data_IF_713034629361
#
_entry.id   IF_713034629361
#
_cell.length_a   1.000
_cell.length_b   1.000
_cell.length_c   1.000
_cell.angle_alpha   90.00
_cell.angle_beta   90.00
_cell.angle_gamma   90.00
#
_symmetry.space_group_name_H-M   'P 1'
#
loop_
_entity.id
_entity.type
_entity.pdbx_description
1 polymer ?
#
# COMPACT_ATOMS: atom_id res chain seq x y z
N UNK A 1 -23.61 -2.60 -8.86
CA UNK A 1 -24.04 -3.00 -7.26
C UNK A 1 -25.15 -3.57 -6.83
N UNK A 2 -26.23 -3.32 -6.62
CA UNK A 2 -27.34 -4.07 -6.40
C UNK A 2 -27.36 -5.39 -6.89
N UNK A 3 -27.33 -5.08 -8.43
CA UNK A 3 -27.29 -6.80 -9.23
C UNK A 3 -26.36 -7.96 -8.53
N UNK A 4 -25.59 -7.05 -7.63
CA UNK A 4 -24.15 -8.39 -7.82
C UNK A 4 -24.63 -8.69 -6.27
N UNK A 5 -25.40 -7.79 -5.28
CA UNK A 5 -25.47 -7.97 -4.19
C UNK A 5 -26.18 -9.24 -3.97
N UNK A 6 -27.29 -9.32 -5.30
CA UNK A 6 -28.34 -10.14 -4.96
C UNK A 6 -28.10 -11.37 -5.90
N UNK A 7 -27.39 -11.73 -6.76
CA UNK A 7 -26.71 -12.88 -7.28
C UNK A 7 -25.59 -12.81 -6.46
N UNK A 8 -25.10 -12.87 -5.55
CA UNK A 8 -24.22 -13.11 -4.44
C UNK A 8 -24.84 -13.79 -3.12
N UNK A 9 -26.40 -13.59 -3.32
CA UNK A 9 -26.62 -14.08 -2.15
C UNK A 9 -28.05 -15.23 -2.74
N UNK A 10 -27.91 -15.39 -4.20
CA UNK A 10 -28.94 -16.12 -4.56
C UNK A 10 -28.23 -17.47 -5.14
N UNK A 11 -26.92 -17.01 -5.78
CA UNK A 11 -26.16 -18.34 -6.38
C UNK A 11 -24.84 -18.04 -5.72
N UNK A 12 -24.26 -17.64 -4.71
CA UNK A 12 -22.85 -18.11 -4.52
C UNK A 12 -22.73 -18.58 -3.15
N UNK A 13 -23.38 -17.60 -2.00
CA UNK A 13 -23.82 -18.19 -0.89
C UNK A 13 -24.93 -19.58 -0.70
N UNK A 14 -24.39 -20.30 -0.11
CA UNK A 14 -25.67 -21.30 0.48
C UNK A 14 -26.88 -20.26 0.99
N UNK A 15 -27.84 -21.42 1.18
CA UNK A 15 -28.90 -20.85 1.25
C UNK A 15 -29.29 -20.06 2.76
N UNK A 16 -28.73 -21.20 3.77
CA UNK A 16 -28.57 -20.94 5.48
C UNK A 16 -27.47 -19.55 5.49
N UNK A 17 -26.61 -19.93 4.94
CA UNK A 17 -25.96 -18.33 5.29
C UNK A 17 -26.28 -16.83 4.51
N UNK A 18 -27.02 -17.10 3.00
CA UNK A 18 -27.75 -16.17 2.84
C UNK A 18 -29.05 -15.55 3.56
N UNK A 19 -29.93 -16.79 4.40
CA UNK A 19 -31.20 -16.25 4.96
C UNK A 19 -30.39 -15.87 6.60
N UNK A 20 -29.08 -15.98 7.09
CA UNK A 20 -28.44 -15.66 8.36
C UNK A 20 -28.15 -13.86 7.94
N UNK A 21 -28.04 -14.02 6.30
CA UNK A 21 -27.68 -12.37 6.23
C UNK A 21 -28.99 -11.20 6.00
N UNK A 22 -29.85 -12.32 5.76
CA UNK A 22 -31.06 -11.52 5.72
C UNK A 22 -31.60 -11.51 6.66
N UNK A 23 -32.03 -11.78 7.86
CA UNK A 23 -32.16 -12.23 9.31
C UNK A 23 -31.47 -11.21 10.09
N UNK A 24 -30.09 -10.62 9.49
CA UNK A 24 -29.39 -10.11 10.18
C UNK A 24 -28.49 -11.09 11.62
N UNK A 25 -28.45 -11.85 11.45
CA UNK A 25 -27.95 -12.96 12.69
C UNK A 25 -26.12 -12.75 11.89
N UNK A 26 -25.79 -12.87 10.34
CA UNK A 26 -24.73 -12.13 10.20
C UNK A 26 -24.19 -10.98 9.44
N UNK A 27 -23.07 -10.34 9.41
CA UNK A 27 -23.09 -9.47 7.83
C UNK A 27 -21.96 -9.83 7.01
N UNK A 28 -22.48 -10.36 5.68
CA UNK A 28 -21.72 -10.57 4.65
C UNK A 28 -21.33 -8.88 3.73
N UNK A 29 -20.11 -8.74 4.32
CA UNK A 29 -19.76 -7.32 3.66
C UNK A 29 -19.48 -7.05 2.12
N UNK A 30 -19.36 -5.83 1.68
CA UNK A 30 -19.16 -5.90 0.33
C UNK A 30 -19.74 -6.56 -0.97
N UNK A 31 -20.98 -7.38 -0.46
CA UNK A 31 -21.32 -8.35 -1.84
C UNK A 31 -21.49 -7.61 -3.05
N UNK A 32 -21.51 -6.16 -3.01
CA UNK A 32 -21.17 -5.82 -4.77
C UNK A 32 -20.04 -6.09 -5.17
N UNK A 33 -18.98 -6.38 -4.15
CA UNK A 33 -17.70 -6.92 -5.16
C UNK A 33 -17.41 -8.52 -5.03
N UNK A 34 -18.10 -9.15 -5.09
CA UNK A 34 -17.99 -10.74 -4.65
C UNK A 34 -16.95 -10.65 -5.27
N UNK A 35 -16.75 -10.31 -6.97
CA UNK A 35 -15.51 -11.03 -7.86
C UNK A 35 -14.06 -10.56 -7.71
N UNK A 36 -14.05 -10.12 -6.82
CA UNK A 36 -12.32 -9.74 -6.23
C UNK A 36 -11.95 -9.95 -4.51
N UNK A 37 -10.64 -10.09 -4.76
CA UNK A 37 -10.69 -9.62 -3.29
C UNK A 37 -10.76 -8.80 -2.28
N UNK A 38 -10.76 -8.54 -1.36
CA UNK A 38 -11.22 -7.39 -0.19
C UNK A 38 -10.36 -6.61 0.09
N UNK A 39 -8.77 -6.81 1.09
CA UNK A 39 -7.67 -5.80 0.96
C UNK A 39 -6.77 -6.53 0.38
N UNK A 40 -5.85 -5.78 0.45
CA UNK A 40 -4.10 -6.29 0.42
C UNK A 40 -3.46 -5.53 1.12
N UNK A 41 -2.14 -6.19 2.25
CA UNK A 41 -1.40 -5.58 2.76
C UNK A 41 0.01 -5.60 1.39
N UNK A 42 0.75 -4.32 1.22
CA UNK A 42 1.70 -4.41 0.51
C UNK A 42 2.83 -4.04 0.83
N UNK A 43 4.36 -4.70 0.76
CA UNK A 43 5.36 -3.75 0.76
C UNK A 43 6.15 -3.01 -0.11
N UNK A 44 6.80 -2.45 0.58
CA UNK A 44 7.56 -1.54 -0.61
C UNK A 44 9.15 -1.63 -1.01
N UNK A 45 9.29 -3.12 -0.34
CA UNK A 45 10.34 -3.71 -0.75
C UNK A 45 10.38 -3.78 -2.54
N UNK A 46 9.48 -4.79 -2.87
CA UNK A 46 9.68 -5.08 -4.32
C UNK A 46 9.80 -3.88 -4.93
N UNK A 47 8.96 -3.09 -5.00
CA UNK A 47 9.35 -1.36 -5.51
C UNK A 47 10.61 -0.50 -5.64
N UNK A 48 11.30 -0.97 -4.31
CA UNK A 48 12.38 -0.37 -4.26
C UNK A 48 13.36 -1.47 -4.56
N UNK A 49 13.27 -2.68 -5.02
CA UNK A 49 14.29 -3.38 -5.88
C UNK A 49 14.41 -3.56 -7.31
N UNK A 50 13.04 -3.69 -7.82
CA UNK A 50 12.87 -3.86 -9.31
C UNK A 50 12.22 -2.13 -9.79
N UNK A 51 11.87 -1.47 -9.03
CA UNK A 51 11.29 -0.33 -9.88
C UNK A 51 9.46 -0.15 -9.76
N UNK A 52 9.15 -0.04 -11.09
CA UNK A 52 7.75 0.18 -11.31
C UNK A 52 7.37 -0.29 -12.60
N UNK A 53 6.54 -1.44 -12.66
CA UNK A 53 6.47 -1.93 -14.22
C UNK A 53 4.47 -2.20 -13.94
N UNK A 54 3.80 -1.34 -14.56
CA UNK A 54 2.70 -1.51 -14.42
C UNK A 54 1.82 -1.87 -15.34
N UNK A 55 1.16 -2.72 -15.05
CA UNK A 55 0.10 -3.53 -16.71
C UNK A 55 -0.17 -2.05 -17.47
N UNK A 56 -0.11 -2.07 -19.03
CA UNK A 56 -0.64 -1.10 -19.80
C UNK A 56 0.25 0.01 -19.49
N UNK A 57 1.22 0.46 -19.02
CA UNK A 57 1.89 1.30 -19.25
C UNK A 57 3.02 1.48 -20.02
N UNK A 58 3.04 3.19 -20.37
CA UNK A 58 4.28 3.06 -21.71
C UNK A 58 5.57 2.86 -21.71
N UNK A 59 5.78 2.47 -20.56
CA UNK A 59 7.15 2.68 -19.98
C UNK A 59 7.32 2.03 -18.46
N UNK A 60 8.50 1.32 -17.82
CA UNK A 60 9.08 0.63 -16.65
C UNK A 60 9.86 2.06 -16.04
N UNK A 61 9.56 2.05 -14.94
CA UNK A 61 10.29 2.66 -14.41
C UNK A 61 11.96 2.11 -13.18
N UNK A 62 12.32 2.57 -13.76
CA UNK A 62 13.78 1.94 -12.61
C UNK A 62 13.42 1.81 -11.16
N UNK A 63 14.22 1.39 -10.30
CA UNK A 63 14.35 1.54 -8.58
C UNK A 63 14.71 3.13 -8.47
N UNK A 64 13.55 3.42 -7.81
CA UNK A 64 13.99 5.21 -7.11
C UNK A 64 15.00 5.18 -6.62
N UNK A 65 15.39 6.49 -6.94
CA UNK A 65 17.48 7.23 -6.03
C UNK A 65 16.71 8.13 -5.45
N UNK A 66 15.53 8.83 -5.54
CA UNK A 66 14.63 9.91 -4.57
C UNK A 66 13.50 9.66 -3.70
N UNK A 67 13.73 10.27 -2.74
CA UNK A 67 12.36 9.79 -2.07
C UNK A 67 10.83 10.33 -2.88
N UNK A 68 10.77 11.08 -2.91
CA UNK A 68 9.78 11.97 -3.81
C UNK A 68 9.32 10.75 -5.20
N UNK A 69 10.82 9.98 -5.81
CA UNK A 69 10.37 9.40 -6.85
C UNK A 69 10.03 8.13 -6.00
N UNK A 70 9.97 7.40 -4.92
CA UNK A 70 10.09 6.37 -4.67
C UNK A 70 8.35 6.57 -4.47
N UNK A 71 7.92 7.82 -3.52
CA UNK A 71 6.50 7.83 -3.32
C UNK A 71 5.65 7.94 -4.54
N UNK A 72 6.19 9.06 -5.65
CA UNK A 72 5.28 8.69 -6.73
C UNK A 72 5.11 6.89 -7.27
N UNK A 73 6.20 6.17 -7.21
CA UNK A 73 6.34 4.76 -7.42
C UNK A 73 5.08 3.91 -6.38
N UNK A 74 5.29 4.24 -5.13
CA UNK A 74 4.12 4.01 -4.07
C UNK A 74 2.83 4.28 -4.51
N UNK A 75 2.07 5.54 -4.73
CA UNK A 75 1.09 5.88 -5.06
C UNK A 75 0.39 5.59 -6.09
N UNK A 76 1.09 5.66 -7.42
CA UNK A 76 0.95 4.97 -9.04
C UNK A 76 0.45 3.45 -8.57
N UNK A 77 1.72 2.56 -7.56
CA UNK A 77 0.77 0.92 -7.61
C UNK A 77 -0.07 0.86 -6.78
N UNK A 78 -0.18 1.95 -6.03
CA UNK A 78 -1.76 1.66 -5.26
C UNK A 78 -2.87 2.23 -5.73
N UNK A 79 -2.86 3.09 -6.65
CA UNK A 79 -3.85 3.30 -7.77
C UNK A 79 -3.99 2.35 -8.44
N UNK A 80 -3.13 1.56 -8.76
CA UNK A 80 -3.42 0.47 -9.80
C UNK A 80 -4.19 -0.57 -9.32
N UNK A 81 -3.59 -1.42 -8.23
CA UNK A 81 -4.14 -1.71 -7.48
C UNK A 81 -5.06 -1.87 -6.85
N UNK A 82 -5.86 -0.41 -6.69
CA UNK A 82 -7.17 -0.28 -5.96
C UNK A 82 -8.62 -0.35 -7.06
N UNK A 83 -7.89 -0.68 -8.31
CA UNK A 83 -9.03 -1.09 -9.52
C UNK A 83 -9.84 -2.49 -8.93
N UNK A 84 -8.76 -3.54 -8.88
CA UNK A 84 -8.37 -4.86 -8.21
C UNK A 84 -8.93 -5.52 -6.86
N UNK A 85 -9.13 -4.67 -5.68
CA UNK A 85 -9.84 -4.67 -4.62
C UNK A 85 -10.96 -4.34 -4.04
N UNK A 86 -11.55 -4.78 -3.55
CA UNK A 86 -13.08 -3.98 -2.90
C UNK A 86 -12.65 -3.50 -1.90
N UNK A 87 -11.64 -3.31 -0.93
CA UNK A 87 -11.13 -2.88 -0.13
C UNK A 87 -9.91 -1.84 0.00
N UNK A 88 -9.40 -1.97 1.16
CA UNK A 88 -7.98 -1.11 1.72
C UNK A 88 -6.34 -1.45 0.71
N UNK A 89 -5.78 -0.83 0.21
CA UNK A 89 -4.59 -1.61 -0.05
C UNK A 89 -3.36 -1.17 1.17
N UNK A 90 -3.09 -1.63 1.94
CA UNK A 90 -2.22 -1.49 3.26
C UNK A 90 -0.74 -1.85 2.58
N UNK A 91 -0.24 -0.22 3.48
CA UNK A 91 1.14 -0.41 3.24
C UNK A 91 2.54 -1.26 4.71
N UNK A 92 2.87 -1.75 4.68
CA UNK A 92 3.73 -2.20 6.31
C UNK A 92 4.94 -1.45 6.08
N UNK A 93 5.48 -0.86 7.25
CA UNK A 93 6.48 -0.42 7.90
C UNK A 93 7.21 0.51 7.24
N UNK A 94 6.31 1.24 6.87
CA UNK A 94 6.20 2.74 5.52
C UNK A 94 7.89 3.09 5.96
N UNK A 95 8.10 4.14 7.42
CA UNK A 95 8.51 4.61 7.55
C UNK A 95 10.25 4.01 7.86
N UNK A 96 9.81 2.99 7.90
CA UNK A 96 11.24 2.04 8.10
C UNK A 96 11.79 2.02 6.55
N UNK A 97 10.84 1.62 5.59
CA UNK A 97 11.22 1.19 4.16
C UNK A 97 11.71 2.86 3.38
N UNK A 98 11.29 4.00 4.18
CA UNK A 98 12.06 5.23 3.37
C UNK A 98 12.90 5.13 4.35
N UNK A 99 13.36 5.22 5.34
CA UNK A 99 14.20 5.91 6.09
C UNK A 99 15.56 5.66 5.45
N UNK A 100 16.06 4.83 4.69
CA UNK A 100 17.53 4.98 3.68
C UNK A 100 17.20 5.79 2.87
N UNK A 101 15.87 6.51 2.48
CA UNK A 101 15.76 7.37 1.71
C UNK A 101 16.10 9.27 1.99
N UNK A 102 15.50 9.28 3.47
CA UNK A 102 15.67 10.38 4.04
C UNK A 102 16.46 10.50 4.95
N UNK A 103 17.71 9.63 5.03
CA UNK A 103 18.89 9.99 5.31
C UNK A 103 19.29 11.33 5.32
N UNK A 104 20.68 12.28 6.09
CA UNK A 104 20.81 13.43 5.50
C UNK A 104 19.83 14.45 5.19
N UNK A 105 18.89 14.71 5.51
CA UNK A 105 17.06 15.35 5.43
C UNK A 105 17.04 15.98 6.84
N UNK A 106 17.12 17.39 6.52
CA UNK A 106 16.17 18.28 8.09
C UNK A 106 15.20 17.71 8.18
N UNK A 107 15.07 17.92 9.44
CA UNK A 107 13.14 17.68 9.85
C UNK A 107 12.55 18.64 9.62
N UNK A 108 12.89 19.70 8.78
CA UNK A 108 12.07 20.52 8.26
C UNK A 108 11.39 19.67 6.45
N UNK A 109 12.31 18.96 5.75
CA UNK A 109 12.22 18.07 4.67
C UNK A 109 11.56 17.01 4.90
N UNK A 110 11.99 16.24 6.22
CA UNK A 110 11.11 15.13 6.18
C UNK A 110 9.77 15.51 6.93
N UNK A 111 9.24 16.64 7.49
CA UNK A 111 7.88 16.79 7.20
C UNK A 111 7.54 17.28 5.99
N UNK A 112 7.88 18.11 5.38
CA UNK A 112 7.59 17.88 3.86
C UNK A 112 7.17 16.94 3.21
N UNK A 113 8.21 15.79 3.29
CA UNK A 113 7.72 14.35 3.09
C UNK A 113 6.71 13.74 3.15
N UNK A 114 6.50 14.07 4.60
CA UNK A 114 5.33 13.58 5.29
C UNK A 114 4.06 13.74 4.56
N UNK A 115 4.04 15.52 4.68
CA UNK A 115 3.06 16.12 4.04
C UNK A 115 2.54 15.85 2.67
N UNK A 116 3.91 15.56 1.58
CA UNK A 116 3.76 15.43 0.19
C UNK A 116 2.91 13.53 0.63
N UNK A 117 3.64 12.60 1.24
CA UNK A 117 2.82 11.37 1.26
C UNK A 117 1.13 11.80 1.99
N UNK A 118 0.62 12.78 2.65
CA UNK A 118 -0.58 12.63 2.49
C UNK A 118 -1.34 13.43 1.56
N UNK A 119 -0.86 14.15 1.14
CA UNK A 119 -1.14 14.71 0.16
C UNK A 119 -1.91 14.03 -0.97
N UNK A 120 -0.72 13.47 -1.50
CA UNK A 120 -0.62 12.53 -2.62
C UNK A 120 -2.06 11.31 -2.17
N UNK A 121 -1.37 10.68 -1.49
CA UNK A 121 -3.16 9.82 -1.17
C UNK A 121 -4.19 10.57 -1.26
N UNK A 122 -4.49 11.42 -0.94
CA UNK A 122 -6.02 12.00 -0.50
C UNK A 122 -6.13 12.68 -1.74
N UNK A 123 -5.45 13.26 -2.62
CA UNK A 123 -5.78 13.92 -3.90
C UNK A 123 -6.07 13.17 -5.21
N UNK A 124 -5.94 11.66 -5.00
CA UNK A 124 -5.94 10.83 -5.65
C UNK A 124 -7.51 10.25 -5.91
N UNK A 125 -8.13 10.74 -7.09
CA UNK A 125 -9.91 10.26 -7.35
C UNK A 125 -9.77 9.13 -8.54
N UNK A 126 -9.08 8.52 -8.08
CA UNK A 126 -8.65 7.34 -9.44
C UNK A 126 -9.80 5.85 -9.38
N UNK A 127 -10.09 5.83 -7.77
CA UNK A 127 -10.58 4.34 -7.39
C UNK A 127 -12.65 4.25 -7.98
N UNK A 128 -13.08 3.94 -8.53
CA UNK A 128 -14.73 3.58 -8.02
C UNK A 128 -15.34 4.71 -8.15
N UNK A 129 -15.47 5.24 -9.06
CA UNK A 129 -15.88 6.66 -9.77
C UNK A 129 -15.65 7.60 -9.27
N UNK A 130 -14.47 8.01 -8.76
CA UNK A 130 -13.71 9.60 -8.18
C UNK A 130 -13.36 9.20 -6.67
N UNK A 131 -13.15 8.28 -6.15
CA UNK A 131 -12.96 8.34 -4.54
C UNK A 131 -11.39 7.81 -4.44
N UNK A 132 -10.99 8.47 -3.23
CA UNK A 132 -9.60 8.43 -3.22
C UNK A 132 -9.19 7.27 -2.99
N UNK A 133 -7.83 7.18 -2.87
CA UNK A 133 -7.44 5.62 -2.65
C UNK A 133 -7.59 5.18 -1.24
N UNK A 134 -8.39 4.25 -0.89
CA UNK A 134 -8.13 3.51 0.24
C UNK A 134 -7.32 2.73 0.49
N UNK A 135 -6.47 3.84 1.34
CA UNK A 135 -5.35 3.20 2.32
C UNK A 135 -5.07 3.54 3.37
N UNK A 136 -4.56 2.44 4.32
CA UNK A 136 -3.35 2.33 5.25
C UNK A 136 -1.97 2.39 5.19
N UNK A 137 -1.33 2.86 6.52
CA UNK A 137 -0.28 2.96 6.38
C UNK A 137 0.41 2.64 7.87
N UNK A 138 1.14 1.62 7.74
CA UNK A 138 1.56 1.32 9.34
C UNK A 138 3.16 1.78 9.09
N UNK A 139 3.07 2.27 10.37
CA UNK A 139 4.31 2.89 11.28
C UNK A 139 4.59 2.05 12.26
N UNK A 140 5.89 2.03 12.58
CA UNK A 140 6.71 1.05 13.61
C UNK A 140 7.17 2.32 14.36
N UNK A 141 7.56 2.39 15.48
CA UNK A 141 8.13 3.18 16.71
C UNK A 141 9.32 2.57 16.37
N UNK A 142 9.49 1.42 16.94
CA UNK A 142 10.44 0.53 16.53
C UNK A 142 11.12 -0.32 15.71
N UNK A 143 12.31 -0.66 15.36
CA UNK A 143 12.42 -1.58 13.80
C UNK A 143 12.38 -3.13 14.55
N UNK A 144 11.13 -3.18 13.92
CA UNK A 144 10.64 -5.13 13.98
C UNK A 144 11.56 -6.26 13.88
N UNK A 145 11.69 -6.56 15.36
CA UNK A 145 12.83 -7.58 15.17
C UNK A 145 13.58 -8.77 13.89
N UNK A 146 12.29 -9.20 13.02
CA UNK A 146 12.59 -9.18 11.60
C UNK A 146 12.79 -8.75 10.70
N UNK A 147 13.06 -7.35 11.03
CA UNK A 147 13.76 -6.62 9.86
C UNK A 147 15.24 -5.78 10.02
N UNK A 148 15.69 -6.21 11.63
CA UNK A 148 16.38 -5.95 12.11
C UNK A 148 18.06 -6.36 11.42
N UNK A 149 17.95 -7.43 10.94
CA UNK A 149 19.49 -8.22 10.52
C UNK A 149 18.73 -8.51 8.96
N UNK A 150 17.82 -7.62 8.46
CA UNK A 150 17.72 -7.68 6.84
C UNK A 150 18.44 -6.53 6.36
N UNK A 151 19.36 -6.72 5.21
CA UNK A 151 19.52 -5.59 4.50
C UNK A 151 18.73 -4.40 3.93
N UNK A 152 18.70 -3.36 4.17
CA UNK A 152 18.43 -2.17 3.90
C UNK A 152 18.09 -1.89 2.64
N UNK A 153 17.42 -1.79 1.61
CA UNK A 153 17.46 -1.60 0.03
C UNK A 153 17.38 -0.50 -0.04
N UNK A 154 18.77 0.33 -0.41
CA UNK A 154 18.26 2.35 -0.56
C UNK A 154 17.90 2.65 -1.88
N UNK A 155 18.67 3.49 -2.03
CA UNK A 155 18.08 4.49 -3.53
C UNK A 155 18.99 3.58 -4.47
N UNK A 156 18.34 3.50 -5.67
CA UNK A 156 18.87 2.99 -6.99
C UNK A 156 18.57 1.08 -6.83
N UNK A 157 17.87 1.27 -5.88
CA UNK A 157 17.29 -0.30 -5.37
C UNK A 157 18.71 -1.16 -4.90
N UNK A 158 19.63 -0.85 -4.74
CA UNK A 158 21.31 -1.59 -4.04
C UNK A 158 20.73 -1.42 -2.78
N UNK A 159 20.97 -2.81 -2.17
CA UNK A 159 20.90 -3.28 -0.83
C UNK A 159 22.21 -2.26 0.03
N UNK A 160 22.13 -1.47 1.15
CA UNK A 160 23.33 -0.60 2.06
C UNK A 160 24.37 -1.70 2.00
N UNK A 161 25.28 -1.71 1.84
CA UNK A 161 26.04 -2.62 1.86
C UNK A 161 26.76 -2.21 3.91
N UNK A 162 26.59 -1.12 4.49
CA UNK A 162 27.04 -0.45 5.30
C UNK A 162 25.57 -0.86 6.50
N UNK A 163 24.69 -1.03 6.31
CA UNK A 163 23.61 -0.82 7.93
C UNK A 163 22.63 -1.78 7.48
N UNK A 164 22.05 -2.72 8.37
CA UNK A 164 20.89 -3.71 8.66
C UNK A 164 20.06 -2.15 8.75
N UNK A 165 18.69 -2.54 8.47
CA UNK A 165 18.16 -1.72 8.62
C UNK A 165 17.45 -1.21 10.23
N UNK A 166 18.27 -1.70 11.15
CA UNK A 166 17.89 -1.34 12.67
C UNK A 166 18.80 -0.38 12.77
N UNK A 167 19.88 -0.22 12.14
CA UNK A 167 21.19 0.89 12.36
C UNK A 167 20.90 1.71 11.39
N UNK A 168 19.50 2.18 10.97
CA UNK A 168 19.51 3.29 10.58
C UNK A 168 18.45 4.35 11.14
N UNK A 169 18.04 4.23 12.13
CA UNK A 169 16.44 4.33 12.85
C UNK A 169 17.35 5.15 14.63
N UNK A 170 18.51 4.78 14.48
CA UNK A 170 19.01 5.22 16.32
C UNK A 170 19.31 6.50 15.49
N UNK A 171 18.62 7.29 16.98
CA UNK A 171 18.27 8.70 16.98
C UNK A 171 19.71 9.04 17.21
N UNK A 172 20.45 10.29 16.38
CA UNK A 172 21.67 10.52 16.62
C UNK A 172 21.46 11.84 18.00
#
# INVERSE_FOLDING_TARGET
ERIKKEYALLCVFSEDVADAHMNGDIHLHDLGFIDRPYCSGQSLEYIKKFGLDLPHSLSMAKPAKHPEVLLAHLVKFAAALQSNFAGAIGWDAVNVFFAPYLEGLSDNEVKQFAQMLIFEFSQQAVARGGQAIFTDLNLYWEVPKHFENVPAIGPGGRPSTAQPIGAAIEPS
#
